data_IF_121418347886
#
_entry.id   IF_121418347886
#
_cell.length_a   1.000
_cell.length_b   1.000
_cell.length_c   1.000
_cell.angle_alpha   90.00
_cell.angle_beta   90.00
_cell.angle_gamma   90.00
#
_symmetry.space_group_name_H-M   'P 1'
#
loop_
_entity.id
_entity.type
_entity.pdbx_description
1 polymer ?
#
# COMPACT_ATOMS: atom_id res chain seq x y z
N UNK A 1 -4.07 -10.33 -19.48
CA UNK A 1 -3.18 -8.84 -19.48
C UNK A 1 -1.99 -9.27 -18.43
N UNK A 2 -1.03 -9.52 -18.80
CA UNK A 2 0.20 -9.55 -17.71
C UNK A 2 0.96 -8.40 -17.80
N UNK A 3 1.76 -8.09 -16.45
CA UNK A 3 2.58 -6.92 -16.15
C UNK A 3 3.78 -7.15 -15.47
N UNK A 4 4.95 -6.85 -15.85
CA UNK A 4 6.20 -7.17 -15.26
C UNK A 4 5.83 -5.69 -14.39
N UNK A 5 5.37 -6.18 -12.68
CA UNK A 5 6.04 -5.51 -11.95
C UNK A 5 7.75 -4.89 -11.13
N UNK A 6 8.64 -4.54 -12.29
CA UNK A 6 9.54 -4.04 -11.89
C UNK A 6 9.96 -3.15 -10.51
N UNK A 7 9.63 -2.37 -10.18
CA UNK A 7 9.62 -1.74 -9.25
C UNK A 7 8.84 -2.19 -7.23
N UNK A 8 9.04 -3.36 -7.64
CA UNK A 8 8.89 -4.19 -6.24
C UNK A 8 9.88 -5.02 -5.60
N UNK A 9 10.31 -4.97 -4.46
CA UNK A 9 10.85 -6.14 -3.57
C UNK A 9 10.10 -7.50 -3.31
N UNK A 10 10.80 -8.50 -3.08
CA UNK A 10 9.94 -9.50 -2.71
C UNK A 10 10.88 -10.09 -1.31
N UNK A 11 10.81 -10.20 -0.31
CA UNK A 11 11.12 -10.91 0.97
C UNK A 11 10.45 -11.60 1.36
N UNK A 12 11.33 -13.28 1.10
CA UNK A 12 10.98 -14.69 1.84
C UNK A 12 10.92 -14.84 3.61
N UNK A 13 9.79 -14.79 3.94
CA UNK A 13 10.17 -15.22 5.25
C UNK A 13 9.71 -16.73 5.76
N UNK A 14 10.42 -17.32 6.26
CA UNK A 14 10.60 -18.88 6.37
C UNK A 14 10.77 -18.97 8.20
N UNK A 15 10.70 -20.40 8.45
CA UNK A 15 11.44 -20.69 9.49
C UNK A 15 9.65 -21.25 10.70
N UNK A 16 9.88 -22.26 11.25
CA UNK A 16 8.60 -22.90 11.97
C UNK A 16 8.17 -21.32 12.70
N UNK A 17 8.80 -20.48 13.03
CA UNK A 17 8.01 -19.71 13.87
C UNK A 17 7.71 -18.51 13.23
N UNK A 18 7.90 -18.34 11.93
CA UNK A 18 7.72 -17.28 10.68
C UNK A 18 6.26 -16.83 10.64
N UNK A 19 5.12 -17.82 11.00
CA UNK A 19 3.17 -17.53 10.76
C UNK A 19 3.22 -16.25 12.07
N UNK A 20 3.79 -16.94 13.37
CA UNK A 20 3.53 -15.97 14.57
C UNK A 20 4.58 -15.14 14.31
N UNK A 21 5.29 -14.45 14.06
CA UNK A 21 6.42 -13.33 13.91
C UNK A 21 5.21 -12.82 13.28
N UNK A 22 5.13 -12.83 11.87
CA UNK A 22 4.43 -11.65 11.12
C UNK A 22 3.13 -11.60 11.58
N UNK A 23 2.41 -12.24 12.22
CA UNK A 23 1.19 -12.05 12.84
C UNK A 23 1.48 -11.20 14.40
N UNK A 24 2.82 -10.96 15.21
CA UNK A 24 2.77 -10.08 15.95
C UNK A 24 3.53 -8.86 15.47
N UNK A 25 3.66 -8.88 14.23
CA UNK A 25 4.05 -7.54 13.38
C UNK A 25 3.52 -6.91 11.97
N UNK A 26 2.44 -7.30 11.72
CA UNK A 26 1.38 -6.76 10.95
C UNK A 26 -0.25 -6.74 11.24
N UNK A 27 -0.44 -5.83 10.27
CA UNK A 27 -2.23 -5.31 10.90
C UNK A 27 -3.22 -6.62 10.87
N UNK A 28 -2.92 -7.30 9.73
CA UNK A 28 -3.87 -8.48 9.52
C UNK A 28 -3.57 -9.60 9.99
N UNK A 29 -4.91 -10.46 9.82
CA UNK A 29 -4.72 -11.87 10.57
C UNK A 29 -4.14 -13.03 9.70
N UNK A 30 -2.94 -13.10 9.84
CA UNK A 30 -1.95 -13.61 8.88
C UNK A 30 -2.45 -15.70 8.58
N UNK A 31 -3.40 -15.41 10.20
CA UNK A 31 -3.54 -16.84 10.47
C UNK A 31 -5.02 -17.03 8.89
N UNK A 32 -5.47 -15.63 8.87
CA UNK A 32 -6.49 -16.04 7.48
C UNK A 32 -5.53 -16.05 6.72
N UNK A 33 -4.61 -16.09 6.19
CA UNK A 33 -4.19 -15.97 4.85
C UNK A 33 -4.36 -17.17 3.99
N UNK A 34 -5.60 -16.97 3.06
CA UNK A 34 -5.57 -18.11 2.32
C UNK A 34 -4.26 -18.61 1.39
N UNK A 35 -3.99 -19.88 0.66
CA UNK A 35 -3.03 -19.78 -0.42
C UNK A 35 -2.66 -19.56 -1.53
N UNK A 36 -4.56 -18.86 -1.90
CA UNK A 36 -4.89 -18.81 -3.16
C UNK A 36 -4.63 -16.91 -3.10
N UNK A 37 -4.52 -16.13 -1.87
CA UNK A 37 -4.90 -14.90 -2.18
C UNK A 37 -3.46 -14.08 -1.88
N UNK A 38 -3.58 -12.95 -1.99
CA UNK A 38 -2.73 -11.40 -1.30
C UNK A 38 -3.90 -10.92 -0.16
N UNK A 39 -3.10 -10.72 0.76
CA UNK A 39 -3.59 -10.15 2.08
C UNK A 39 -2.48 -9.38 2.21
N UNK A 40 -3.43 -7.82 1.86
CA UNK A 40 -2.81 -6.68 2.38
C UNK A 40 -2.80 -6.51 3.77
N UNK A 41 -1.39 -6.09 4.07
CA UNK A 41 -1.33 -5.87 5.62
C UNK A 41 -0.11 -4.44 5.86
N UNK A 42 -0.77 -3.62 6.95
CA UNK A 42 0.52 -2.51 7.17
C UNK A 42 1.02 -2.89 8.22
N UNK A 43 2.51 -2.50 7.95
CA UNK A 43 3.29 -2.69 8.54
C UNK A 43 4.06 -1.28 9.09
N UNK A 44 3.55 -1.48 10.73
CA UNK A 44 3.18 0.59 11.65
C UNK A 44 4.55 0.43 12.60
N UNK A 45 5.00 1.53 13.13
CA UNK A 45 5.35 2.13 14.16
C UNK A 45 4.37 2.38 15.32
N UNK A 46 5.26 2.38 16.62
CA UNK A 46 4.46 2.28 17.20
C UNK A 46 3.25 3.68 17.94
N UNK A 47 3.29 3.84 17.32
CA UNK A 47 2.58 5.56 17.03
C UNK A 47 1.25 5.29 15.92
N UNK A 48 1.11 4.15 15.11
CA UNK A 48 0.00 3.90 14.26
C UNK A 48 0.43 4.11 13.25
N UNK A 49 1.83 4.63 12.95
CA UNK A 49 1.50 5.05 11.14
C UNK A 49 2.39 3.92 10.82
N UNK A 50 2.07 4.06 9.52
CA UNK A 50 2.66 2.77 8.93
C UNK A 50 4.08 3.43 7.92
N UNK A 51 4.84 2.33 8.38
CA UNK A 51 5.98 2.08 7.30
C UNK A 51 6.29 1.31 6.44
N UNK A 52 5.63 0.25 5.73
CA UNK A 52 5.27 0.12 4.44
C UNK A 52 3.72 -0.75 4.67
N UNK A 53 3.54 -1.02 3.30
CA UNK A 53 2.07 -1.92 2.86
C UNK A 53 2.57 -2.80 2.22
N UNK A 54 2.48 -4.41 2.80
CA UNK A 54 2.70 -5.76 2.24
C UNK A 54 1.28 -6.01 1.60
N UNK A 55 1.76 -6.52 0.41
CA UNK A 55 1.14 -7.75 -0.20
C UNK A 55 1.76 -9.09 0.08
N UNK A 56 1.40 -9.68 1.09
CA UNK A 56 1.31 -10.82 1.46
C UNK A 56 0.54 -12.23 1.16
N UNK A 57 2.13 -13.50 0.36
CA UNK A 57 1.16 -14.18 0.00
C UNK A 57 1.68 -15.86 0.85
N UNK A 58 1.24 -16.85 0.75
CA UNK A 58 1.87 -17.74 1.14
C UNK A 58 1.74 -19.12 0.01
N UNK A 59 3.14 -19.59 0.13
CA UNK A 59 3.09 -20.50 -0.47
C UNK A 59 3.74 -21.82 0.22
N UNK A 60 3.74 -22.85 0.22
CA UNK A 60 3.62 -24.03 1.64
C UNK A 60 3.83 -23.32 2.58
N UNK A 61 5.17 -23.76 3.66
CA UNK A 61 5.39 -23.12 4.61
C UNK A 61 5.95 -21.76 4.66
N UNK A 62 6.50 -21.15 3.27
CA UNK A 62 6.72 -19.93 3.27
C UNK A 62 5.97 -18.59 3.26
N UNK A 63 6.26 -17.88 3.65
CA UNK A 63 5.39 -16.06 3.46
C UNK A 63 6.48 -15.42 2.32
N UNK A 64 5.30 -14.14 2.10
CA UNK A 64 6.41 -13.70 0.25
C UNK A 64 5.69 -12.42 1.36
N UNK A 65 6.71 -11.31 1.16
CA UNK A 65 5.98 -9.95 1.27
C UNK A 65 6.71 -9.23 -0.06
N UNK A 66 5.76 -8.85 -0.90
CA UNK A 66 5.52 -7.68 -1.63
C UNK A 66 5.73 -6.51 -1.55
N UNK A 67 6.42 -5.87 -1.99
CA UNK A 67 6.24 -3.56 -1.40
C UNK A 67 7.08 -3.06 -2.47
N UNK A 68 6.88 -1.74 -2.51
CA UNK A 68 7.52 -0.76 -3.36
C UNK A 68 8.97 -0.83 -2.96
N UNK A 69 9.78 -1.44 -4.02
CA UNK A 69 11.32 -1.77 -3.50
C UNK A 69 12.20 -0.74 -2.88
N UNK A 70 12.05 0.71 -2.91
CA UNK A 70 12.70 1.58 -2.72
C UNK A 70 12.20 1.89 -0.76
N UNK A 71 11.52 0.99 -0.76
CA UNK A 71 11.63 0.58 0.88
C UNK A 71 12.35 -0.40 1.26
N UNK A 72 13.03 -1.58 0.65
CA UNK A 72 13.63 -2.68 1.10
C UNK A 72 14.87 -2.45 1.82
N UNK A 73 15.72 -1.60 1.72
CA UNK A 73 17.05 -0.77 2.42
C UNK A 73 16.43 -0.82 3.94
N UNK A 74 15.49 -0.13 4.32
CA UNK A 74 14.77 -0.01 5.52
C UNK A 74 14.12 -0.64 6.04
N UNK A 75 12.95 -1.70 5.39
CA UNK A 75 12.57 -2.12 5.88
C UNK A 75 12.72 -3.70 5.96
N UNK A 76 13.79 -4.01 5.07
CA UNK A 76 14.37 -5.60 6.12
C UNK A 76 15.07 -5.48 6.76
N UNK A 77 16.07 -4.65 7.14
CA UNK A 77 17.13 -4.47 8.41
C UNK A 77 15.82 -4.62 9.43
N UNK A 78 14.80 -3.43 9.38
CA UNK A 78 13.82 -3.57 10.60
C UNK A 78 12.94 -4.42 11.24
N UNK A 79 12.61 -5.69 10.36
CA UNK A 79 12.27 -6.45 10.19
C UNK A 79 13.28 -7.51 11.32
N UNK A 80 14.41 -7.92 10.35
CA UNK A 80 15.26 -8.33 11.34
C UNK A 80 16.01 -8.16 12.39
N UNK A 81 15.38 -7.14 13.07
CA UNK A 81 16.15 -6.70 14.44
C UNK A 81 14.77 -7.49 15.42
N UNK A 82 13.66 -7.66 14.64
CA UNK A 82 12.51 -8.34 15.95
C UNK A 82 12.92 -9.61 15.76
N UNK A 83 13.86 -10.32 14.92
CA UNK A 83 13.82 -12.03 14.77
C UNK A 83 14.84 -11.98 16.23
N UNK A 84 14.25 -12.21 17.07
CA UNK A 84 14.98 -12.44 18.54
C UNK A 84 14.50 -13.66 19.35
N UNK A 85 15.44 -14.71 19.48
CA UNK A 85 15.47 -16.13 19.33
C UNK A 85 14.27 -16.74 19.08
N UNK A 86 13.90 -16.05 17.66
CA UNK A 86 12.93 -17.21 17.08
C UNK A 86 13.52 -17.75 15.82
N UNK A 87 12.71 -18.95 15.50
CA UNK A 87 13.41 -19.55 13.80
C UNK A 87 12.66 -19.06 13.18
N UNK A 88 13.29 -17.95 12.61
CA UNK A 88 12.81 -16.97 10.95
C UNK A 88 13.55 -16.99 10.55
N UNK A 89 13.76 -17.13 9.40
CA UNK A 89 14.39 -16.61 8.37
C UNK A 89 14.05 -15.60 7.33
N UNK A 90 14.65 -14.59 6.87
CA UNK A 90 14.08 -13.15 6.35
C UNK A 90 15.09 -12.75 5.11
N UNK A 91 15.15 -13.33 4.07
CA UNK A 91 15.51 -13.22 2.72
C UNK A 91 15.35 -12.76 1.72
N UNK A 92 16.09 -11.58 1.53
CA UNK A 92 15.81 -10.44 -0.29
C UNK A 92 16.10 -11.71 -0.96
N UNK A 93 15.33 -12.05 -2.08
CA UNK A 93 14.94 -12.83 -3.30
C UNK A 93 14.35 -11.64 -4.55
N UNK A 94 14.52 -10.57 -4.17
CA UNK A 94 14.04 -9.41 -5.30
C UNK A 94 14.83 -10.12 -7.06
N UNK A 95 16.20 -9.97 -6.39
CA UNK A 95 16.87 -10.58 -8.11
C UNK A 95 16.32 -11.87 -8.29
N UNK A 96 16.33 -12.94 -7.27
CA UNK A 96 16.56 -13.93 -7.97
C UNK A 96 14.55 -14.81 -8.88
N UNK A 97 13.54 -13.67 -8.55
CA UNK A 97 12.02 -13.97 -8.93
C UNK A 97 11.54 -12.79 -9.28
N UNK A 98 10.45 -12.69 -10.31
CA UNK A 98 9.95 -12.08 -10.69
C UNK A 98 8.70 -11.70 -10.55
N UNK A 99 7.93 -10.28 -10.15
CA UNK A 99 6.22 -10.18 -10.04
C UNK A 99 5.75 -9.78 -10.95
N UNK A 100 4.78 -10.53 -11.81
CA UNK A 100 3.95 -10.45 -12.40
C UNK A 100 2.53 -10.29 -11.92
N UNK A 101 2.21 -8.78 -12.36
CA UNK A 101 0.35 -8.86 -12.51
C UNK A 101 -0.13 -9.50 -13.31
N UNK A 102 -1.34 -10.21 -13.54
CA UNK A 102 -2.25 -10.74 -13.57
C UNK A 102 -3.93 -9.77 -13.80
N UNK A 103 -4.55 -9.20 -14.92
CA UNK A 103 -5.22 -8.27 -15.06
C UNK A 103 -6.64 -9.25 -16.78
N UNK A 104 -7.79 -9.70 -15.53
CA UNK A 104 -8.46 -10.57 -16.20
C UNK A 104 -7.90 -11.75 -16.88
N UNK A 105 -6.81 -12.28 -16.65
CA UNK A 105 -6.45 -13.51 -16.93
C UNK A 105 -5.89 -14.46 -15.94
N UNK A 106 -6.46 -15.78 -16.05
CA UNK A 106 -6.45 -16.78 -14.99
C UNK A 106 -5.20 -17.53 -15.52
N UNK A 107 -4.31 -17.37 -14.33
CA UNK A 107 -3.04 -17.94 -14.43
C UNK A 107 -2.99 -19.33 -12.84
N UNK A 108 -2.42 -20.38 -13.02
CA UNK A 108 -2.56 -21.12 -12.46
C UNK A 108 -1.26 -21.15 -11.15
N UNK A 109 -1.14 -20.84 -10.40
CA UNK A 109 -0.66 -20.67 -8.79
C UNK A 109 -0.31 -19.13 -8.82
N UNK A 110 -1.68 -18.36 -9.41
CA UNK A 110 -1.84 -16.94 -9.31
C UNK A 110 -2.76 -16.50 -7.56
N UNK A 111 -2.10 -15.53 -7.26
CA UNK A 111 -2.67 -15.59 -5.67
C UNK A 111 -3.66 -14.06 -5.73
N UNK A 112 -4.96 -14.36 -5.50
CA UNK A 112 -5.64 -13.14 -6.01
C UNK A 112 -5.85 -11.99 -5.18
N UNK A 113 -5.48 -10.66 -5.57
CA UNK A 113 -6.00 -9.68 -4.59
C UNK A 113 -6.96 -9.23 -4.44
N UNK A 114 -7.50 -8.82 -5.40
CA UNK A 114 -8.94 -8.22 -5.54
C UNK A 114 -10.04 -8.30 -6.86
N UNK A 115 -10.70 -8.53 -7.31
CA UNK A 115 -11.76 -9.23 -8.28
C UNK A 115 -10.80 -9.58 -9.19
N UNK A 116 -10.74 -9.11 -10.48
CA UNK A 116 -9.83 -9.36 -11.72
C UNK A 116 -8.56 -9.30 -11.45
N UNK A 117 -7.86 -8.89 -10.43
CA UNK A 117 -6.32 -8.74 -10.49
C UNK A 117 -5.85 -9.71 -9.38
N UNK A 118 -4.63 -10.49 -9.90
CA UNK A 118 -3.99 -11.28 -8.84
C UNK A 118 -2.28 -11.19 -9.42
N UNK A 119 -1.53 -11.44 -8.22
CA UNK A 119 0.03 -11.62 -8.32
C UNK A 119 0.48 -12.68 -8.77
N UNK A 120 1.20 -12.97 -9.19
CA UNK A 120 1.76 -14.00 -9.63
C UNK A 120 3.67 -13.97 -9.04
N UNK A 121 3.96 -14.82 -8.72
CA UNK A 121 5.43 -14.94 -8.31
C UNK A 121 6.17 -16.25 -9.00
N UNK A 122 7.50 -15.96 -10.15
CA UNK A 122 8.14 -16.77 -10.79
C UNK A 122 9.64 -16.65 -10.59
N UNK A 123 10.31 -17.56 -10.91
CA UNK A 123 11.76 -17.56 -11.08
C UNK A 123 12.16 -16.76 -12.76
N UNK A 124 13.19 -15.82 -12.45
CA UNK A 124 13.51 -14.98 -13.45
C UNK A 124 14.08 -15.84 -14.59
N UNK A 125 13.86 -17.15 -14.93
CA UNK A 125 14.26 -17.59 -16.22
C UNK A 125 12.55 -17.81 -16.74
N UNK A 126 11.51 -17.71 -15.81
CA UNK A 126 10.17 -17.96 -16.49
C UNK A 126 9.44 -16.67 -17.01
N UNK A 127 9.73 -16.18 -17.40
CA UNK A 127 9.86 -14.71 -17.63
C UNK A 127 9.31 -15.09 -19.06
N UNK A 128 9.55 -15.63 -20.07
CA UNK A 128 9.54 -15.60 -21.20
C UNK A 128 8.37 -16.24 -21.70
N UNK A 129 7.82 -17.38 -21.11
CA UNK A 129 6.29 -17.16 -21.12
C UNK A 129 5.43 -16.54 -21.40
N UNK A 130 5.79 -15.24 -20.65
CA UNK A 130 4.70 -13.94 -20.67
C UNK A 130 4.56 -12.84 -21.90
N UNK A 131 3.67 -12.61 -22.77
CA UNK A 131 3.42 -11.33 -23.46
C UNK A 131 3.42 -10.21 -22.47
N UNK A 132 3.89 -9.68 -22.15
CA UNK A 132 4.02 -8.34 -21.37
C UNK A 132 3.58 -7.25 -21.47
N UNK A 133 2.36 -6.76 -21.07
CA UNK A 133 1.65 -5.03 -21.28
C UNK A 133 2.46 -4.46 -20.57
N UNK A 134 2.96 -2.74 -21.29
CA UNK A 134 3.16 -1.74 -20.22
C UNK A 134 2.14 -1.88 -18.36
N UNK A 135 3.23 -1.40 -17.86
CA UNK A 135 2.94 -1.14 -16.26
C UNK A 135 1.53 -0.43 -16.06
N UNK A 136 1.20 0.74 -16.71
CA UNK A 136 0.43 1.49 -16.64
C UNK A 136 -0.93 1.24 -16.99
N UNK A 137 -1.26 -0.09 -17.26
CA UNK A 137 -2.51 -0.70 -17.07
C UNK A 137 -2.93 -1.30 -15.74
N UNK A 138 -1.64 -1.61 -15.28
CA UNK A 138 -1.78 -2.17 -13.65
C UNK A 138 -2.04 -1.26 -12.71
N UNK A 139 -1.70 -0.24 -13.03
CA UNK A 139 -1.53 1.20 -12.12
C UNK A 139 -2.83 1.32 -12.37
N UNK A 140 -3.33 1.84 -13.46
CA UNK A 140 -4.74 2.39 -13.52
C UNK A 140 -5.61 1.44 -13.05
N UNK A 141 -5.86 0.02 -12.91
CA UNK A 141 -6.65 -1.15 -12.31
C UNK A 141 -6.20 -0.60 -11.02
N UNK A 142 -5.28 -0.66 -10.08
CA UNK A 142 -4.63 -0.24 -8.88
C UNK A 142 -5.53 0.91 -8.34
N UNK A 143 -5.44 2.16 -9.31
CA UNK A 143 -6.15 3.53 -8.79
C UNK A 143 -7.89 2.74 -8.73
N UNK A 144 -8.53 2.46 -10.21
CA UNK A 144 -10.13 1.82 -10.08
C UNK A 144 -10.47 0.95 -8.78
N UNK A 145 -9.94 0.30 -7.96
CA UNK A 145 -9.78 -0.49 -6.76
C UNK A 145 -9.05 -0.36 -5.88
N UNK A 146 -8.79 1.35 -6.02
CA UNK A 146 -8.28 1.67 -4.42
C UNK A 146 -7.27 1.36 -3.59
N UNK A 147 -6.62 0.59 -4.58
CA UNK A 147 -5.13 -0.31 -3.84
C UNK A 147 -4.08 0.68 -3.46
N UNK A 148 -4.29 0.98 -2.42
CA UNK A 148 -2.75 1.99 -2.26
C UNK A 148 -1.46 1.50 -1.94
N UNK A 149 -0.23 2.22 -1.98
CA UNK A 149 0.99 1.58 -1.80
C UNK A 149 1.61 3.11 -1.10
N UNK A 150 2.53 2.51 -0.24
CA UNK A 150 3.63 3.15 0.44
C UNK A 150 4.63 3.29 -0.26
N UNK A 151 5.54 4.13 -0.01
CA UNK A 151 6.36 4.78 -0.57
C UNK A 151 7.55 5.40 0.06
N UNK A 152 8.91 5.30 0.36
CA UNK A 152 9.83 6.03 0.81
C UNK A 152 9.32 7.09 1.43
N UNK A 153 9.06 8.18 0.64
CA UNK A 153 8.48 9.57 0.54
C UNK A 153 7.04 9.70 1.60
N UNK A 154 6.27 8.23 1.53
CA UNK A 154 5.14 8.57 2.63
C UNK A 154 5.55 7.50 3.76
N UNK A 155 6.15 6.96 3.69
CA UNK A 155 6.54 6.28 4.80
C UNK A 155 6.69 6.93 6.49
N UNK A 156 6.05 6.59 7.48
CA UNK A 156 5.83 7.36 8.52
C UNK A 156 4.50 8.41 8.74
N UNK A 157 4.22 8.85 7.60
CA UNK A 157 2.97 9.49 7.37
C UNK A 157 1.67 9.22 7.49
N UNK A 158 1.48 8.26 7.11
CA UNK A 158 0.21 7.50 6.99
C UNK A 158 0.04 6.80 8.60
N UNK A 159 -1.40 6.85 8.46
CA UNK A 159 -2.39 5.65 9.91
C UNK A 159 -3.26 4.85 8.79
N UNK A 160 -3.49 3.35 9.22
CA UNK A 160 -4.34 2.37 8.20
C UNK A 160 -5.45 3.08 7.76
N UNK A 161 -6.53 3.92 8.21
CA UNK A 161 -7.76 4.21 8.15
C UNK A 161 -7.49 5.21 6.80
N UNK A 162 -6.34 6.13 7.34
CA UNK A 162 -6.45 7.03 5.77
C UNK A 162 -6.46 7.05 4.61
N UNK A 163 -5.91 5.33 4.53
CA UNK A 163 -5.57 4.53 3.26
C UNK A 163 -7.00 3.44 3.24
N UNK A 164 -7.74 3.60 4.12
CA UNK A 164 -9.27 3.06 4.21
C UNK A 164 -8.86 1.24 4.19
N UNK A 165 -7.86 1.05 4.97
CA UNK A 165 -7.33 -0.04 5.06
C UNK A 165 -7.97 -0.62 6.22
N UNK A 166 -9.35 0.10 6.92
CA UNK A 166 -10.08 -0.52 7.71
C UNK A 166 -11.31 -1.05 7.37
N UNK A 167 -11.55 -0.62 6.62
CA UNK A 167 -12.80 -0.82 5.39
C UNK A 167 -12.91 -2.04 5.62
N UNK A 168 -14.17 -2.62 5.49
CA UNK A 168 -13.84 -4.28 5.30
C UNK A 168 -12.68 -4.78 5.86
N UNK A 169 -11.83 -4.36 6.47
CA UNK A 169 -10.68 -5.27 6.88
C UNK A 169 -9.99 -5.20 5.67
N UNK A 170 -9.45 -5.07 4.71
CA UNK A 170 -8.75 -5.07 4.05
C UNK A 170 -7.41 -5.18 4.38
N UNK A 171 -6.85 -4.32 4.97
CA UNK A 171 -5.66 -4.41 5.60
C UNK A 171 -5.24 -4.19 6.97
N UNK A 172 -6.48 -4.72 8.20
CA UNK A 172 -6.69 -4.46 9.69
C UNK A 172 -7.71 -4.94 10.20
N UNK A 173 -7.04 -6.27 11.04
CA UNK A 173 -8.21 -7.29 11.73
C UNK A 173 -8.12 -6.54 12.71
N UNK A 174 -9.42 -5.94 13.73
CA UNK A 174 -9.37 -5.38 14.65
C UNK A 174 -9.71 -5.84 16.02
N UNK A 175 -9.91 -7.67 15.35
CA UNK A 175 -9.76 -9.24 15.96
C UNK A 175 -8.54 -9.61 16.43
N UNK A 176 -7.37 -9.63 15.96
CA UNK A 176 -6.44 -10.16 15.71
C UNK A 176 -5.90 -10.06 17.16
N UNK A 177 -4.52 -11.01 17.53
CA UNK A 177 -3.64 -10.66 18.66
C UNK A 177 -2.55 -9.16 18.29
N UNK A 178 -1.85 -8.66 19.22
CA UNK A 178 -1.00 -7.75 19.07
C UNK A 178 -0.50 -7.21 17.96
N UNK A 179 0.18 -5.82 18.04
CA UNK A 179 1.04 -5.47 17.07
C UNK A 179 1.79 -4.26 17.03
N UNK A 180 3.06 -3.55 16.35
CA UNK A 180 3.37 -2.53 17.00
C UNK A 180 2.05 -1.53 16.61
N UNK A 181 1.58 -0.34 17.17
CA UNK A 181 0.98 0.78 16.80
C UNK A 181 -0.45 0.41 17.32
N UNK A 182 -0.76 -0.82 17.53
CA UNK A 182 -2.15 -1.30 17.51
C UNK A 182 -3.01 -0.76 18.29
N UNK A 183 -2.77 0.09 19.13
CA UNK A 183 -3.12 0.75 20.24
C UNK A 183 -3.87 2.31 19.28
N UNK A 184 -3.34 2.66 18.95
CA UNK A 184 -3.64 3.84 18.24
C UNK A 184 -4.48 3.39 17.01
N UNK A 185 -4.12 2.48 16.39
CA UNK A 185 -5.41 2.15 15.00
C UNK A 185 -6.34 1.76 15.48
N UNK A 186 -6.94 0.94 16.57
CA UNK A 186 -7.95 0.31 17.57
C UNK A 186 -8.87 1.48 18.11
N UNK A 187 -7.84 2.33 18.85
CA UNK A 187 -8.45 3.68 19.42
C UNK A 187 -8.84 4.85 18.56
N UNK A 188 -8.37 5.09 17.22
CA UNK A 188 -8.62 5.56 16.40
C UNK A 188 -10.50 5.06 15.75
N UNK A 189 -10.45 3.45 15.41
CA UNK A 189 -11.41 2.84 14.72
C UNK A 189 -12.72 2.99 15.65
N UNK A 190 -12.64 2.85 17.23
CA UNK A 190 -13.69 2.46 17.89
C UNK A 190 -13.93 3.91 18.72
N UNK A 191 -13.22 4.26 18.88
CA UNK A 191 -13.37 5.79 19.52
C UNK A 191 -13.35 7.41 19.15
N UNK A 192 -12.82 7.11 17.70
CA UNK A 192 -12.61 8.13 16.95
C UNK A 192 -13.38 8.16 14.96
N UNK A 193 -13.07 8.98 14.53
CA UNK A 193 -13.35 8.69 12.92
C UNK A 193 -12.02 9.66 12.43
N UNK A 194 -11.37 8.67 11.32
CA UNK A 194 -10.70 9.32 10.64
C UNK A 194 -10.85 10.68 9.60
N UNK A 195 -9.69 11.46 9.98
CA UNK A 195 -10.30 12.83 9.69
C UNK A 195 -9.98 12.89 8.09
N UNK A 196 -9.19 11.77 7.25
CA UNK A 196 -8.62 12.06 6.31
C UNK A 196 -8.75 10.48 5.52
N UNK A 197 -9.14 10.22 4.17
CA UNK A 197 -9.93 8.88 3.62
C UNK A 197 -8.95 8.93 2.11
N UNK A 198 -8.83 8.26 1.91
CA UNK A 198 -8.36 7.58 0.26
C UNK A 198 -9.22 8.11 -0.62
N UNK A 199 -8.84 8.90 -1.77
CA UNK A 199 -9.61 9.28 -2.65
C UNK A 199 -8.49 9.12 -4.21
N UNK A 200 -9.55 8.89 -5.20
CA UNK A 200 -9.00 8.62 -6.11
C UNK A 200 -9.31 10.00 -7.19
N UNK A 201 -8.20 10.61 -7.86
CA UNK A 201 -7.96 12.11 -8.81
C UNK A 201 -7.62 11.68 -10.13
N UNK A 202 -7.95 12.94 -10.93
CA UNK A 202 -7.38 13.10 -12.19
C UNK A 202 -6.70 14.43 -12.56
N UNK A 203 -5.73 14.66 -13.02
CA UNK A 203 -5.02 15.80 -13.12
C UNK A 203 -4.39 15.66 -15.34
N UNK A 204 -4.69 16.83 -15.64
CA UNK A 204 -3.87 17.21 -17.03
C UNK A 204 -2.67 17.43 -16.57
N UNK A 205 -2.54 17.97 -15.45
CA UNK A 205 -1.04 18.45 -15.16
C UNK A 205 -0.72 17.34 -14.18
N UNK A 206 1.26 17.25 -14.18
CA UNK A 206 1.87 16.31 -13.66
C UNK A 206 1.34 16.44 -12.07
N UNK A 207 1.34 15.31 -11.30
CA UNK A 207 1.08 14.80 -10.02
C UNK A 207 2.74 14.30 -9.46
N UNK A 208 3.11 14.06 -8.34
CA UNK A 208 4.04 13.85 -7.96
C UNK A 208 3.77 13.16 -6.45
N UNK A 209 4.16 11.91 -6.08
CA UNK A 209 3.94 11.08 -4.87
C UNK A 209 4.59 12.14 -3.67
N UNK A 210 3.83 12.21 -2.64
CA UNK A 210 3.86 13.12 -1.44
C UNK A 210 3.73 14.86 -1.31
N UNK A 211 3.35 14.94 -2.76
CA UNK A 211 2.80 16.39 -2.80
C UNK A 211 1.83 16.75 -1.78
N UNK A 212 1.45 17.72 -1.00
CA UNK A 212 0.53 17.96 -0.35
C UNK A 212 -0.93 18.32 -1.05
N UNK A 213 -2.33 18.17 -0.58
CA UNK A 213 -3.19 18.66 -1.55
C UNK A 213 -3.73 19.99 -0.87
N UNK A 214 -4.33 20.92 -1.33
CA UNK A 214 -4.80 21.92 -0.93
C UNK A 214 -6.60 22.41 -0.96
N UNK A 215 -7.12 22.87 0.12
CA UNK A 215 -8.53 22.97 0.05
C UNK A 215 -8.69 24.59 0.39
N UNK A 216 -9.58 25.11 0.21
CA UNK A 216 -9.59 26.86 0.90
C UNK A 216 -10.16 26.53 1.85
N UNK A 217 -11.03 25.64 2.29
CA UNK A 217 -11.69 26.01 3.94
C UNK A 217 -11.08 24.66 4.79
N UNK A 218 -9.80 24.04 4.70
CA UNK A 218 -8.91 23.90 5.18
C UNK A 218 -8.29 24.10 6.49
N UNK A 219 -8.76 24.08 8.00
CA UNK A 219 -7.95 24.20 8.50
C UNK A 219 -6.82 24.22 8.86
N UNK A 220 -6.21 22.68 8.25
CA UNK A 220 -4.63 22.46 8.12
C UNK A 220 -3.89 23.35 6.90
N UNK A 221 -4.99 23.34 5.96
CA UNK A 221 -4.01 23.75 5.17
C UNK A 221 -3.88 25.93 5.28
N UNK A 222 -4.36 26.69 6.36
CA UNK A 222 -4.57 27.84 7.04
C UNK A 222 -3.31 28.00 7.81
N UNK A 223 -2.66 26.88 8.23
CA UNK A 223 -1.51 27.26 9.34
C UNK A 223 -0.20 26.92 8.57
N UNK A 224 0.09 28.24 8.25
CA UNK A 224 1.37 28.34 7.36
C UNK A 224 2.53 28.11 8.27
N UNK A 225 2.32 27.66 9.67
CA UNK A 225 3.75 27.33 10.30
C UNK A 225 4.75 26.36 9.42
N UNK A 226 5.50 26.26 10.01
CA UNK A 226 6.53 25.21 9.53
C UNK A 226 6.40 23.72 9.56
N UNK A 227 4.84 23.29 9.80
CA UNK A 227 4.79 22.11 9.90
C UNK A 227 3.04 21.98 8.97
N UNK A 228 3.53 22.76 7.48
CA UNK A 228 2.29 22.53 6.58
C UNK A 228 2.19 21.36 6.13
N UNK A 229 1.04 20.65 6.38
CA UNK A 229 0.41 19.18 6.51
C UNK A 229 -0.89 19.06 5.05
N UNK A 230 -1.10 20.51 4.83
CA UNK A 230 -1.69 20.05 3.66
C UNK A 230 -3.09 20.23 3.96
N UNK A 231 -4.38 19.76 3.19
CA UNK A 231 -5.52 19.10 3.61
C UNK A 231 -5.65 17.45 3.36
N UNK A 232 -4.49 17.03 2.56
CA UNK A 232 -4.20 15.57 2.05
C UNK A 232 -2.67 15.58 1.48
N UNK A 233 -2.64 14.48 1.19
CA UNK A 233 -1.31 14.08 0.61
C UNK A 233 -1.33 12.84 -0.34
N UNK A 234 -1.07 13.26 -1.80
CA UNK A 234 -0.61 12.39 -2.71
C UNK A 234 -0.13 11.12 -2.15
N UNK A 235 -0.36 9.57 -2.51
CA UNK A 235 0.18 8.49 -1.85
C UNK A 235 0.54 7.63 -3.09
N UNK A 236 0.15 7.34 -4.52
CA UNK A 236 0.10 6.34 -5.28
C UNK A 236 -0.09 7.58 -6.63
N UNK A 237 0.58 7.07 -7.93
CA UNK A 237 0.22 8.22 -8.87
C UNK A 237 0.63 7.41 -10.44
N UNK A 238 0.48 7.75 -11.40
CA UNK A 238 0.27 7.42 -12.58
C UNK A 238 0.34 8.14 -13.78
N UNK A 239 1.15 8.37 -14.51
CA UNK A 239 0.72 8.62 -15.94
C UNK A 239 -0.03 8.05 -16.90
N UNK A 240 -1.22 7.62 -17.46
CA UNK A 240 -1.69 7.05 -18.16
C UNK A 240 -2.69 7.93 -19.31
N UNK A 241 -3.05 7.75 -20.49
CA UNK A 241 -3.70 8.24 -21.76
C UNK A 241 -3.63 9.36 -21.56
N UNK A 242 -2.04 10.34 -21.23
CA UNK A 242 -1.54 11.63 -21.70
C UNK A 242 -2.47 12.33 -20.43
N UNK A 243 -3.11 11.24 -19.64
CA UNK A 243 -3.36 12.31 -18.14
C UNK A 243 -2.50 11.58 -16.76
N UNK A 244 -2.85 12.34 -15.77
CA UNK A 244 -1.99 11.88 -14.19
C UNK A 244 -3.70 11.41 -13.49
N UNK A 245 -3.18 9.87 -12.94
CA UNK A 245 -3.98 10.16 -11.95
C UNK A 245 -3.48 9.96 -10.50
N UNK A 246 -3.94 10.13 -9.44
CA UNK A 246 -3.62 9.32 -8.32
C UNK A 246 -4.60 8.82 -7.40
N UNK A 247 -4.13 8.04 -6.33
CA UNK A 247 -4.62 8.06 -4.88
C UNK A 247 -4.12 9.14 -3.98
N UNK A 248 -4.96 9.55 -3.43
CA UNK A 248 -4.62 10.63 -2.04
C UNK A 248 -5.59 10.75 -1.10
N UNK A 249 -4.88 10.87 0.16
CA UNK A 249 -5.46 11.01 1.26
C UNK A 249 -6.38 13.02 0.76
N UNK A 250 -7.60 12.82 1.71
CA UNK A 250 -7.90 14.17 1.74
C UNK A 250 -8.65 14.48 2.73
N UNK A 251 -9.00 15.23 3.51
CA UNK A 251 -10.06 15.43 4.74
C UNK A 251 -11.29 15.21 4.24
N UNK A 252 -12.41 14.44 4.90
CA UNK A 252 -13.67 14.14 4.83
C UNK A 252 -14.53 15.04 4.23
N UNK A 253 -14.46 16.00 5.34
CA UNK A 253 -15.49 17.24 5.00
C UNK A 253 -15.24 17.72 3.91
N UNK A 254 -14.06 17.91 3.16
CA UNK A 254 -13.40 18.50 2.02
C UNK A 254 -14.06 17.69 1.14
N UNK A 255 -14.47 17.05 0.81
CA UNK A 255 -14.37 15.80 -0.45
C UNK A 255 -15.06 15.92 -1.65
N UNK A 256 -16.16 17.37 -1.48
CA UNK A 256 -16.65 17.66 -2.57
C UNK A 256 -16.55 18.99 -2.63
N UNK A 257 -15.07 19.70 -1.88
CA UNK A 257 -14.55 20.70 -2.35
C UNK A 257 -13.83 21.07 -3.57
N UNK A 258 -13.44 22.19 -4.48
CA UNK A 258 -12.13 22.24 -5.15
C UNK A 258 -10.75 21.65 -4.82
N UNK A 259 -10.00 21.00 -4.68
CA UNK A 259 -8.67 20.38 -4.74
C UNK A 259 -7.85 20.42 -5.91
N UNK A 260 -6.61 21.81 -5.06
CA UNK A 260 -5.98 22.03 -6.10
C UNK A 260 -4.59 21.45 -4.87
N UNK A 261 -3.17 20.64 -6.40
CA UNK A 261 -1.66 20.52 -5.55
C UNK A 261 -1.03 21.59 -4.59
N UNK A 262 -0.35 21.52 -3.55
CA UNK A 262 0.45 22.50 -3.43
C UNK A 262 -0.14 23.73 -2.46
N UNK A 263 -0.75 24.55 -3.28
CA UNK A 263 -1.50 26.12 -2.70
C UNK A 263 -2.62 26.11 -3.66
N UNK A 264 -3.29 27.26 -3.16
CA UNK A 264 -4.40 27.78 -3.95
C UNK A 264 -4.47 27.94 -5.66
N UNK A 265 -3.40 28.54 -6.26
CA UNK A 265 -2.98 28.53 -7.80
C UNK A 265 -2.23 27.44 -8.15
N UNK A 266 -2.11 26.21 -7.32
CA UNK A 266 -1.64 24.93 -8.16
C UNK A 266 -2.81 23.97 -8.97
N UNK A 267 -2.10 23.25 -9.95
CA UNK A 267 -2.99 22.46 -10.51
C UNK A 267 -4.52 22.21 -10.22
N UNK A 268 -5.12 21.92 -10.70
CA UNK A 268 -6.37 21.28 -10.19
C UNK A 268 -6.70 19.86 -10.30
N UNK A 269 -7.11 19.12 -8.86
CA UNK A 269 -7.45 17.78 -9.30
C UNK A 269 -9.17 17.40 -9.19
N UNK A 270 -9.57 17.05 -10.34
CA UNK A 270 -10.80 16.36 -10.49
C UNK A 270 -11.03 14.66 -9.49
N UNK A 271 -11.93 14.93 -8.58
CA UNK A 271 -12.15 13.52 -8.44
C UNK A 271 -12.93 12.56 -8.68
N UNK A 272 -12.33 11.14 -9.11
CA UNK A 272 -13.28 10.14 -9.97
C UNK A 272 -14.16 10.11 -8.60
N UNK A 273 -15.38 9.77 -9.18
CA UNK A 273 -16.69 8.90 -8.35
C UNK A 273 -16.86 7.75 -8.79
N UNK A 274 -16.63 6.71 -7.57
CA UNK A 274 -17.08 5.59 -7.57
C UNK A 274 -18.53 5.16 -7.38
#
# INVERSE_FOLDING_TARGET
MFVHLKNRALLRVSGSDAESFLQGQLSNDIKKLNASSVQLNAYCQHQGKILALFWVTKFEDNFFLSFPLDLLEVIKPRLQMFVIMSDVVIEDITKGHIQVGSIDEDYPKAFVIKDKLSLIIIENQDIIQFDMDPIGHWDMACIELSLPEIYLLTSEKLVPQMLNLDIDEIGVNFSKGCYPGQEVVARLHYLGSAKRRLFAFESETEINIGEPLYCASSKSAKDRGARYKGSGMVVFRIKYNSKFYCLATLEVELKDEAVTLNNEQGPELTRIQK
#
